data_IF_603314913975
#
_entry.id   IF_603314913975
#
_cell.length_a   1.000
_cell.length_b   1.000
_cell.length_c   1.000
_cell.angle_alpha   90.00
_cell.angle_beta   90.00
_cell.angle_gamma   90.00
#
_symmetry.space_group_name_H-M   'P 1'
#
loop_
_entity.id
_entity.type
_entity.pdbx_description
1 polymer ?
#
# COMPACT_ATOMS: atom_id res chain seq x y z
N UNK A 1 17.94 15.46 4.56
CA UNK A 1 18.58 15.07 5.44
C UNK A 1 17.56 13.93 6.14
N UNK A 2 18.40 12.36 5.15
CA UNK A 2 17.73 11.40 5.36
C UNK A 2 17.83 10.91 6.41
N UNK A 3 16.42 10.68 7.29
CA UNK A 3 16.58 9.67 8.42
C UNK A 3 17.53 8.39 7.98
N UNK A 4 18.17 7.92 8.55
CA UNK A 4 18.95 6.81 8.45
C UNK A 4 18.00 5.54 8.92
N UNK A 5 17.38 5.04 7.93
CA UNK A 5 16.81 3.71 8.09
C UNK A 5 17.99 2.91 9.11
N UNK A 6 17.50 2.31 10.25
CA UNK A 6 17.64 1.32 10.96
C UNK A 6 17.96 0.24 10.16
N UNK A 7 19.09 -0.10 9.71
CA UNK A 7 19.26 -1.60 8.76
C UNK A 7 19.93 -2.09 9.67
N UNK A 8 19.19 -3.17 9.99
CA UNK A 8 20.03 -4.31 11.09
C UNK A 8 20.55 -5.14 9.67
N UNK A 9 21.73 -4.74 9.74
CA UNK A 9 22.70 -5.98 8.95
C UNK A 9 22.39 -7.28 9.86
N UNK A 10 21.73 -8.24 9.26
CA UNK A 10 21.75 -9.54 10.66
C UNK A 10 23.55 -9.79 10.74
N UNK A 11 24.25 -9.58 10.09
CA UNK A 11 25.79 -9.82 10.32
C UNK A 11 26.06 -9.15 11.28
N UNK A 12 26.04 -7.30 11.78
CA UNK A 12 26.36 -6.95 12.70
C UNK A 12 25.43 -7.53 14.38
N UNK A 13 24.33 -8.00 14.12
CA UNK A 13 23.97 -8.46 14.97
C UNK A 13 24.58 -9.49 15.96
N UNK A 14 24.58 -10.50 14.89
CA UNK A 14 25.77 -12.06 15.07
C UNK A 14 27.09 -11.64 15.55
N UNK A 15 27.80 -10.52 14.83
CA UNK A 15 29.12 -10.36 15.88
C UNK A 15 29.15 -9.68 16.88
N UNK A 16 28.04 -8.47 17.32
CA UNK A 16 28.05 -8.02 18.54
C UNK A 16 27.75 -9.63 20.03
N UNK A 17 26.46 -9.91 19.39
CA UNK A 17 25.60 -11.32 19.67
C UNK A 17 27.00 -12.26 20.86
N UNK A 18 27.93 -12.49 19.31
CA UNK A 18 29.21 -13.70 19.79
C UNK A 18 30.24 -13.25 20.76
N UNK A 19 30.31 -11.78 20.63
CA UNK A 19 31.29 -10.83 21.05
C UNK A 19 30.97 -10.76 22.88
N UNK A 20 29.47 -10.36 22.50
CA UNK A 20 28.83 -10.48 24.08
C UNK A 20 28.60 -12.04 24.94
N UNK A 21 28.77 -12.93 24.22
CA UNK A 21 28.51 -14.64 24.72
C UNK A 21 30.22 -14.83 25.27
N UNK A 22 31.04 -14.28 23.91
CA UNK A 22 32.72 -14.15 24.40
C UNK A 22 32.97 -13.92 25.55
N UNK A 23 32.54 -12.89 26.00
CA UNK A 23 33.30 -12.12 26.95
C UNK A 23 32.13 -12.34 28.78
N UNK A 24 30.78 -12.93 28.22
CA UNK A 24 30.25 -13.47 29.29
C UNK A 24 30.85 -15.54 29.69
N UNK A 25 31.76 -15.52 28.84
CA UNK A 25 32.50 -17.16 29.17
C UNK A 25 33.31 -16.65 29.76
N UNK A 26 34.39 -15.67 29.08
CA UNK A 26 35.65 -14.94 29.66
C UNK A 26 35.69 -14.24 30.94
N UNK A 27 34.86 -14.36 31.86
CA UNK A 27 34.32 -13.94 33.13
C UNK A 27 34.80 -12.26 33.41
N UNK A 28 35.52 -12.02 31.83
CA UNK A 28 36.20 -10.39 32.07
C UNK A 28 35.01 -8.88 32.39
N UNK A 29 34.84 -8.44 33.88
CA UNK A 29 33.92 -7.70 33.85
C UNK A 29 33.58 -6.54 32.90
N UNK A 30 34.87 -5.83 32.61
CA UNK A 30 35.35 -4.92 31.54
C UNK A 30 34.58 -5.05 30.32
N UNK A 31 35.29 -5.86 29.48
CA UNK A 31 34.52 -6.88 28.59
C UNK A 31 33.32 -6.95 27.99
N UNK A 32 32.55 -7.46 29.53
CA UNK A 32 31.09 -8.02 29.73
C UNK A 32 30.12 -6.51 29.49
N UNK A 33 31.04 -5.28 30.35
CA UNK A 33 30.27 -4.76 30.48
C UNK A 33 30.25 -3.56 29.05
N UNK A 34 31.21 -3.69 28.49
CA UNK A 34 31.34 -2.96 26.78
C UNK A 34 30.19 -4.03 25.83
N UNK A 35 30.88 -5.27 26.21
CA UNK A 35 29.80 -6.19 24.97
C UNK A 35 28.08 -5.91 25.41
N UNK A 36 27.65 -5.77 26.59
CA UNK A 36 26.62 -5.64 26.92
C UNK A 36 25.93 -3.99 26.28
N UNK A 37 26.56 -3.31 26.93
CA UNK A 37 26.47 -1.76 26.08
C UNK A 37 26.07 -1.85 24.44
N UNK A 38 27.30 -2.54 23.90
CA UNK A 38 26.71 -2.38 22.65
C UNK A 38 25.36 -3.41 22.32
N UNK A 39 24.91 -4.12 22.82
CA UNK A 39 23.17 -4.65 22.55
C UNK A 39 22.45 -3.80 23.42
N UNK A 40 21.99 -2.75 22.83
CA UNK A 40 20.89 -1.85 24.14
C UNK A 40 19.85 -2.42 24.58
N UNK A 41 19.45 -3.58 23.71
CA UNK A 41 18.05 -3.82 24.65
C UNK A 41 18.15 -4.66 25.21
N UNK A 42 19.55 -5.13 25.93
CA UNK A 42 19.88 -6.20 26.99
C UNK A 42 19.63 -5.55 28.18
N UNK A 43 18.70 -5.99 28.74
CA UNK A 43 18.30 -5.37 30.23
C UNK A 43 17.92 -6.70 30.85
N UNK A 44 17.95 -6.33 32.38
CA UNK A 44 17.99 -7.33 33.60
C UNK A 44 16.45 -8.51 32.99
N UNK A 45 15.66 -8.18 32.62
CA UNK A 45 14.34 -9.09 31.92
C UNK A 45 14.67 -10.00 31.39
N UNK A 46 15.83 -9.39 29.69
CA UNK A 46 15.94 -10.35 28.65
C UNK A 46 17.00 -11.31 29.27
N UNK A 47 18.07 -10.81 30.12
CA UNK A 47 18.76 -11.40 31.24
C UNK A 47 18.13 -12.85 31.61
N UNK A 48 17.38 -12.46 32.64
CA UNK A 48 16.37 -13.09 33.19
C UNK A 48 15.73 -14.31 32.26
N UNK A 49 15.09 -13.85 31.20
CA UNK A 49 14.44 -14.60 29.95
C UNK A 49 15.61 -16.15 29.56
N UNK A 50 16.65 -15.33 28.89
CA UNK A 50 18.06 -15.55 28.63
C UNK A 50 18.73 -17.24 29.41
N UNK A 51 18.65 -16.56 30.64
CA UNK A 51 18.91 -17.73 31.92
C UNK A 51 18.13 -18.73 32.73
N UNK A 52 16.71 -18.54 31.95
CA UNK A 52 16.25 -19.28 32.48
C UNK A 52 15.36 -20.30 31.40
N UNK A 53 16.05 -20.17 30.22
CA UNK A 53 16.24 -21.11 28.82
C UNK A 53 17.24 -22.55 30.07
N UNK A 54 15.89 -23.91 29.76
CA UNK A 54 16.96 -24.94 29.84
C UNK A 54 17.46 -25.48 29.69
N UNK A 55 18.80 -26.54 30.22
CA UNK A 55 19.84 -26.83 29.11
C UNK A 55 19.14 -27.63 28.31
N UNK A 56 20.10 -27.92 27.29
CA UNK A 56 20.02 -29.45 26.55
C UNK A 56 19.54 -30.59 26.86
N UNK A 57 18.20 -31.15 26.25
CA UNK A 57 18.18 -32.83 27.03
C UNK A 57 19.05 -33.43 25.94
N UNK A 58 19.40 -34.66 26.13
CA UNK A 58 20.34 -35.46 25.46
C UNK A 58 20.46 -36.22 23.93
N UNK A 59 19.10 -35.10 23.41
CA UNK A 59 18.65 -35.27 21.84
C UNK A 59 18.63 -34.07 21.01
N UNK A 60 19.05 -33.11 21.68
CA UNK A 60 18.89 -32.39 20.83
C UNK A 60 20.04 -31.00 20.95
N UNK A 61 21.40 -31.08 21.19
CA UNK A 61 22.46 -30.15 21.18
C UNK A 61 22.36 -29.01 20.14
N UNK A 62 22.55 -28.41 21.44
CA UNK A 62 22.22 -26.50 20.23
C UNK A 62 20.70 -25.78 20.49
N UNK A 63 20.03 -26.43 21.21
CA UNK A 63 18.53 -25.96 20.92
C UNK A 63 18.56 -24.72 21.66
N UNK A 64 18.77 -24.66 23.18
CA UNK A 64 19.45 -24.05 24.10
C UNK A 64 19.33 -22.68 23.31
N UNK A 65 21.07 -22.44 22.87
CA UNK A 65 21.88 -21.70 22.08
C UNK A 65 21.17 -21.02 21.13
N UNK A 66 20.20 -21.65 20.35
CA UNK A 66 19.47 -21.07 19.69
C UNK A 66 18.47 -20.07 20.16
N UNK A 67 17.83 -20.66 20.94
CA UNK A 67 16.80 -20.10 22.23
C UNK A 67 16.99 -19.06 22.72
N UNK A 68 18.23 -19.16 23.26
CA UNK A 68 18.89 -17.75 23.89
C UNK A 68 19.44 -16.53 22.78
N UNK A 69 19.86 -17.17 21.34
CA UNK A 69 19.89 -15.87 20.68
C UNK A 69 18.61 -15.82 20.28
N UNK A 70 17.43 -16.51 19.75
CA UNK A 70 16.28 -15.96 19.38
C UNK A 70 15.53 -14.86 20.80
N UNK A 71 15.64 -14.87 21.95
CA UNK A 71 15.52 -13.98 23.15
C UNK A 71 16.08 -13.08 23.19
N UNK A 72 17.48 -12.75 22.74
CA UNK A 72 18.22 -11.66 22.38
C UNK A 72 17.84 -10.51 21.18
N UNK A 73 17.96 -11.39 20.05
CA UNK A 73 17.43 -10.96 18.52
C UNK A 73 16.26 -10.26 18.81
N UNK A 74 14.60 -11.05 19.97
CA UNK A 74 13.18 -10.73 19.31
C UNK A 74 13.85 -9.40 19.96
N UNK A 75 14.48 -9.36 21.33
CA UNK A 75 14.65 -7.91 22.25
C UNK A 75 15.22 -7.02 21.12
N UNK A 76 15.78 -6.50 20.56
CA UNK A 76 16.06 -6.26 19.58
C UNK A 76 15.34 -4.82 18.22
N UNK A 77 14.76 -5.84 18.11
CA UNK A 77 13.36 -6.38 16.33
C UNK A 77 12.40 -5.73 17.11
N UNK A 78 12.10 -6.00 18.49
CA UNK A 78 10.45 -5.58 19.03
C UNK A 78 10.55 -3.85 19.34
N UNK A 79 11.15 -3.16 19.40
CA UNK A 79 11.47 -1.90 19.65
C UNK A 79 10.84 -1.23 17.82
N UNK A 80 12.09 -1.46 17.05
CA UNK A 80 11.55 -1.43 16.03
C UNK A 80 10.60 -1.16 15.28
N UNK A 81 9.63 -2.47 15.33
CA UNK A 81 8.65 -2.86 15.14
C UNK A 81 7.60 -1.77 15.53
N UNK A 82 7.83 -2.11 16.72
CA UNK A 82 6.54 -1.02 17.39
C UNK A 82 6.63 0.55 17.13
N UNK A 83 7.70 1.19 16.87
CA UNK A 83 8.55 2.32 16.05
C UNK A 83 7.49 2.48 15.12
N UNK A 84 7.74 1.24 13.64
CA UNK A 84 7.27 1.26 12.34
C UNK A 84 5.45 1.39 12.83
N UNK A 85 5.27 0.42 13.56
CA UNK A 85 3.57 0.81 13.78
C UNK A 85 3.14 1.89 14.41
N UNK A 86 4.08 2.68 15.06
CA UNK A 86 3.30 4.19 15.41
C UNK A 86 3.58 4.97 14.55
N UNK A 87 4.57 5.05 13.44
CA UNK A 87 4.51 5.69 12.34
C UNK A 87 3.57 5.68 11.27
N UNK A 88 3.48 4.24 10.82
CA UNK A 88 2.34 4.50 10.17
C UNK A 88 1.07 4.38 10.76
N UNK A 89 0.56 4.23 12.21
CA UNK A 89 -0.67 5.19 12.29
C UNK A 89 -0.98 6.45 12.44
N UNK A 90 0.74 7.41 12.65
CA UNK A 90 0.25 8.37 12.57
C UNK A 90 0.21 9.24 11.08
N UNK A 91 0.89 8.21 9.89
CA UNK A 91 1.11 8.97 8.97
C UNK A 91 -0.64 8.60 8.10
N UNK A 92 -1.24 7.57 8.85
CA UNK A 92 -3.33 7.34 8.50
C UNK A 92 -3.74 8.19 9.22
N UNK A 93 -3.39 8.66 10.77
CA UNK A 93 -3.70 9.49 11.01
C UNK A 93 -4.06 11.16 10.57
N UNK A 94 -2.68 11.65 9.85
CA UNK A 94 -2.71 12.62 9.31
C UNK A 94 -3.20 12.46 7.68
N UNK A 95 -3.62 11.48 7.19
CA UNK A 95 -4.15 11.48 5.99
C UNK A 95 -6.21 11.58 6.67
N UNK A 96 -6.63 11.25 7.76
CA UNK A 96 -7.68 11.12 8.09
C UNK A 96 -7.83 12.85 8.18
N UNK A 97 -7.21 13.50 8.85
CA UNK A 97 -7.01 15.07 9.56
C UNK A 97 -7.21 15.62 8.36
N UNK A 98 -6.22 15.39 7.14
CA UNK A 98 -6.53 16.03 5.75
C UNK A 98 -7.90 16.00 4.71
N UNK A 99 -8.76 15.06 5.46
CA UNK A 99 -10.24 14.83 4.99
C UNK A 99 -10.93 15.38 5.94
N UNK A 100 -11.23 16.68 6.43
CA UNK A 100 -11.94 17.41 7.33
C UNK A 100 -12.83 17.61 6.41
N UNK A 101 -14.30 16.69 6.18
CA UNK A 101 -15.62 17.03 5.69
C UNK A 101 -16.33 18.01 5.93
N UNK A 102 -15.99 19.57 5.57
CA UNK A 102 -17.05 20.39 6.20
C UNK A 102 -18.42 20.22 5.35
N UNK A 103 -19.42 19.55 6.41
CA UNK A 103 -20.74 19.28 5.68
C UNK A 103 -21.02 21.11 6.21
N UNK A 104 -21.69 22.00 5.21
CA UNK A 104 -22.43 23.05 5.68
C UNK A 104 -23.77 22.98 5.05
N UNK A 105 -24.84 22.82 5.96
CA UNK A 105 -26.01 23.12 5.48
C UNK A 105 -26.05 24.19 5.10
N UNK A 106 -26.20 24.60 3.70
CA UNK A 106 -26.51 26.09 3.75
C UNK A 106 -28.29 26.12 3.29
N UNK A 107 -29.03 26.81 3.98
CA UNK A 107 -30.26 27.27 4.18
C UNK A 107 -30.28 28.29 2.71
N UNK A 108 -31.48 27.62 1.64
CA UNK A 108 -31.75 27.90 0.51
C UNK A 108 -33.05 29.01 0.67
N UNK A 109 -32.92 30.20 0.25
CA UNK A 109 -33.82 31.49 0.54
C UNK A 109 -35.27 31.19 0.07
N UNK A 110 -35.93 30.72 0.64
CA UNK A 110 -37.68 30.96 0.82
C UNK A 110 -37.96 31.71 0.30
N UNK A 111 -37.67 33.11 0.43
CA UNK A 111 -38.73 34.29 0.00
C UNK A 111 -37.56 35.32 -1.00
N UNK A 112 -39.11 35.87 -1.68
CA UNK A 112 -38.09 36.66 -2.48
C UNK A 112 -37.46 37.91 -1.73
N UNK A 113 -36.09 38.33 -2.10
CA UNK A 113 -35.28 39.18 -1.95
C UNK A 113 -36.22 40.78 -1.61
N UNK A 114 -37.03 40.88 -2.47
CA UNK A 114 -37.56 41.89 -2.63
C UNK A 114 -39.05 41.95 -1.60
N UNK A 115 -39.54 41.74 -2.38
CA UNK A 115 -41.53 41.12 -1.61
C UNK A 115 -41.30 40.18 -0.67
N UNK A 116 -40.99 40.24 0.27
CA UNK A 116 -40.86 38.96 0.86
C UNK A 116 -41.84 37.56 0.59
N UNK A 117 -42.46 37.55 -0.39
CA UNK A 117 -43.15 36.66 -0.75
C UNK A 117 -42.28 35.08 -1.16
N UNK A 118 -43.10 34.57 -0.57
CA UNK A 118 -42.59 32.72 -1.06
C UNK A 118 -42.04 32.36 -2.59
N UNK A 119 -40.97 31.79 -2.43
CA UNK A 119 -40.33 31.37 -4.16
C UNK A 119 -41.06 29.74 -4.05
N UNK A 120 -41.54 30.06 -5.66
CA UNK A 120 -41.96 28.49 -5.86
C UNK A 120 -40.47 27.87 -6.40
N UNK A 121 -40.46 26.60 -5.64
CA UNK A 121 -39.30 25.64 -5.84
C UNK A 121 -38.36 26.03 -5.90
N UNK A 122 -37.37 25.50 -4.65
CA UNK A 122 -35.77 25.61 -4.84
C UNK A 122 -35.57 24.43 -5.53
N UNK A 123 -35.12 24.60 -6.52
CA UNK A 123 -34.58 23.29 -7.38
C UNK A 123 -32.93 22.91 -6.43
N UNK A 124 -32.72 21.72 -6.88
CA UNK A 124 -31.77 21.46 -5.85
C UNK A 124 -30.24 21.49 -6.59
N UNK A 125 -30.40 21.33 -8.00
CA UNK A 125 -29.35 22.18 -9.24
C UNK A 125 -28.99 23.12 -9.69
N UNK A 126 -28.28 23.81 -9.84
CA UNK A 126 -28.59 25.35 -10.41
C UNK A 126 -28.51 26.31 -9.26
N UNK A 127 -28.48 27.73 -10.00
CA UNK A 127 -28.18 28.97 -9.15
C UNK A 127 -29.44 28.92 -8.35
N UNK A 128 -29.75 29.17 -7.11
CA UNK A 128 -30.84 29.82 -5.99
C UNK A 128 -31.94 30.60 -6.82
N UNK A 129 -33.03 30.60 -6.56
CA UNK A 129 -33.62 31.43 -7.10
C UNK A 129 -33.71 32.62 -6.28
N UNK A 130 -33.52 34.05 -6.70
CA UNK A 130 -33.70 34.74 -5.12
C UNK A 130 -35.10 35.59 -5.79
N UNK A 131 -35.60 35.84 -6.98
CA UNK A 131 -37.14 36.69 -7.30
C UNK A 131 -37.57 35.95 -7.64
N UNK A 132 -39.00 36.12 -6.81
CA UNK A 132 -40.28 35.26 -7.39
C UNK A 132 -40.91 35.49 -8.94
N UNK A 133 -40.42 36.53 -9.35
CA UNK A 133 -40.68 36.97 -10.95
C UNK A 133 -39.82 37.96 -11.48
N UNK A 134 -39.20 37.73 -12.81
CA UNK A 134 -38.59 38.84 -13.44
C UNK A 134 -39.30 40.25 -13.15
N UNK A 135 -40.30 40.57 -12.89
CA UNK A 135 -40.78 41.96 -12.98
C UNK A 135 -40.38 42.41 -11.73
N UNK A 136 -40.34 41.29 -10.59
CA UNK A 136 -39.37 41.80 -8.99
C UNK A 136 -37.85 41.77 -9.01
N UNK A 137 -37.07 41.01 -10.37
CA UNK A 137 -35.90 41.40 -10.37
C UNK A 137 -35.94 42.46 -11.01
N UNK A 138 -36.30 42.94 -12.20
CA UNK A 138 -36.43 44.06 -12.95
C UNK A 138 -36.27 45.68 -12.26
N UNK A 139 -37.70 45.46 -11.16
CA UNK A 139 -37.94 46.41 -9.99
C UNK A 139 -36.95 46.91 -9.19
N UNK A 140 -36.23 45.24 -8.74
CA UNK A 140 -35.22 45.78 -7.88
C UNK A 140 -33.88 46.20 -7.68
N UNK A 141 -33.63 46.11 -9.46
CA UNK A 141 -32.46 47.20 -10.36
C UNK A 141 -32.61 48.38 -10.04
N UNK A 142 -34.21 48.14 -10.71
CA UNK A 142 -34.70 49.79 -10.92
C UNK A 142 -34.53 50.82 -9.29
N UNK A 143 -34.75 49.59 -8.25
CA UNK A 143 -34.33 50.96 -7.13
C UNK A 143 -33.34 51.02 -6.52
N UNK A 144 -32.38 49.78 -7.16
CA UNK A 144 -30.54 49.90 -6.85
C UNK A 144 -30.62 51.15 -7.49
N UNK A 145 -30.76 50.99 -8.59
CA UNK A 145 -30.60 52.50 -9.52
C UNK A 145 -31.02 53.67 -9.67
N UNK A 146 -32.52 53.91 -8.77
CA UNK A 146 -32.51 55.15 -7.87
C UNK A 146 -32.34 55.53 -6.35
N UNK A 147 -31.49 54.55 -6.13
CA UNK A 147 -30.81 55.21 -4.26
C UNK A 147 -32.02 55.03 -4.12
N UNK A 148 -32.64 54.05 -3.68
CA UNK A 148 -34.46 54.12 -2.56
C UNK A 148 -33.70 53.11 -1.05
N UNK A 149 -34.17 53.99 -0.15
CA UNK A 149 -34.33 53.62 1.33
C UNK A 149 -34.28 51.49 1.78
N UNK A 150 -35.55 51.12 0.75
CA UNK A 150 -35.68 49.82 0.16
C UNK A 150 -34.48 48.96 -0.50
N UNK A 151 -33.76 49.74 -1.11
CA UNK A 151 -32.83 48.70 -2.24
C UNK A 151 -32.23 47.34 -1.85
N UNK A 152 -32.63 46.55 -1.95
CA UNK A 152 -32.29 44.96 -1.43
C UNK A 152 -30.86 45.08 -2.37
N UNK A 153 -29.70 44.60 -1.61
CA UNK A 153 -28.08 44.04 -2.20
C UNK A 153 -28.31 43.13 -1.94
N UNK A 154 -28.29 42.05 -3.40
CA UNK A 154 -28.17 40.60 -3.02
C UNK A 154 -26.74 40.54 -2.64
N UNK A 155 -25.83 40.26 -2.01
CA UNK A 155 -24.78 39.46 -2.42
C UNK A 155 -24.36 37.86 -2.62
N UNK A 156 -24.57 37.36 -3.51
CA UNK A 156 -24.32 35.76 -3.97
C UNK A 156 -23.42 35.56 -3.22
N UNK A 157 -23.27 35.53 -2.11
CA UNK A 157 -22.05 35.20 -1.35
C UNK A 157 -21.92 32.76 -1.89
N UNK A 158 -21.48 32.87 -1.90
CA UNK A 158 -20.53 31.46 -2.28
C UNK A 158 -21.88 30.89 -3.62
N UNK A 159 -20.82 31.15 -4.96
CA UNK A 159 -20.73 29.83 -6.32
C UNK A 159 -20.99 28.53 -5.69
N UNK A 160 -22.00 27.68 -5.65
CA UNK A 160 -22.27 26.19 -5.69
C UNK A 160 -20.88 25.63 -6.06
N UNK A 161 -20.62 25.46 -5.62
CA UNK A 161 -19.17 24.26 -6.05
C UNK A 161 -20.11 23.21 -5.92
N UNK A 162 -20.57 22.43 -7.09
CA UNK A 162 -20.97 20.85 -6.77
C UNK A 162 -19.69 20.38 -6.27
N UNK A 163 -19.31 19.73 -5.71
CA UNK A 163 -18.18 18.94 -5.02
C UNK A 163 -18.16 17.57 -6.88
N UNK A 164 -17.53 18.26 -7.62
CA UNK A 164 -16.72 17.29 -8.40
C UNK A 164 -15.70 16.42 -7.42
N UNK A 165 -15.89 15.37 -7.07
CA UNK A 165 -14.73 14.45 -6.26
C UNK A 165 -13.58 14.38 -6.94
N UNK A 166 -12.49 15.65 -7.30
CA UNK A 166 -11.47 15.22 -7.63
C UNK A 166 -10.42 14.74 -6.47
N UNK A 167 -10.43 13.75 -6.24
CA UNK A 167 -9.39 13.15 -5.75
C UNK A 167 -8.12 13.75 -6.10
N UNK A 168 -7.57 14.54 -5.44
CA UNK A 168 -6.23 15.06 -5.45
C UNK A 168 -5.46 14.31 -4.48
N UNK A 169 -4.82 13.46 -5.13
CA UNK A 169 -3.69 12.75 -4.99
C UNK A 169 -2.90 14.09 -5.02
N UNK A 170 -1.78 14.58 -3.95
CA UNK A 170 -0.97 14.98 -4.31
C UNK A 170 0.52 13.91 -4.59
N UNK A 171 0.29 13.77 -5.90
CA UNK A 171 1.36 12.46 -6.14
C UNK A 171 2.66 13.72 -6.89
N UNK A 172 3.61 13.19 -5.81
CA UNK A 172 5.12 14.48 -6.16
C UNK A 172 5.20 14.08 -7.69
N UNK A 173 4.44 13.53 -8.73
CA UNK A 173 4.96 13.51 -9.67
C UNK A 173 3.85 12.82 -10.87
N UNK A 174 3.88 12.89 -11.53
CA UNK A 174 2.45 12.57 -12.64
C UNK A 174 2.38 10.95 -12.56
N UNK A 175 1.45 10.34 -12.54
CA UNK A 175 1.66 8.49 -12.47
C UNK A 175 1.88 7.67 -13.73
N UNK A 176 2.04 8.65 -14.83
CA UNK A 176 2.79 7.94 -15.58
C UNK A 176 4.09 7.98 -15.92
N UNK A 177 4.47 8.84 -15.10
CA UNK A 177 6.26 8.88 -14.36
C UNK A 177 6.09 7.34 -13.59
N UNK A 178 5.24 7.19 -12.19
CA UNK A 178 5.53 6.40 -11.51
C UNK A 178 5.66 4.92 -12.48
N UNK A 179 4.65 4.71 -13.29
CA UNK A 179 4.54 3.51 -14.60
C UNK A 179 5.85 3.03 -15.22
N UNK A 180 6.13 4.58 -15.73
CA UNK A 180 7.92 4.73 -16.19
C UNK A 180 8.77 3.98 -15.33
N UNK A 181 9.09 4.31 -14.23
CA UNK A 181 9.96 3.77 -13.24
C UNK A 181 9.84 3.11 -12.91
N UNK A 182 8.56 1.88 -12.58
CA UNK A 182 8.77 0.30 -12.54
C UNK A 182 8.86 -0.74 -13.57
N UNK A 183 8.69 0.35 -14.72
CA UNK A 183 9.27 -0.72 -16.13
C UNK A 183 10.62 -0.31 -16.32
N UNK A 184 11.23 0.97 -15.91
CA UNK A 184 12.92 0.55 -15.86
C UNK A 184 13.72 0.09 -15.09
N UNK A 185 12.90 -0.49 -13.71
CA UNK A 185 13.59 -1.13 -12.71
C UNK A 185 12.81 -2.89 -12.46
N UNK A 186 13.87 -3.63 -13.19
CA UNK A 186 13.07 -5.18 -13.21
C UNK A 186 12.74 -5.86 -11.82
N UNK A 187 13.21 -5.61 -10.75
CA UNK A 187 13.04 -5.99 -9.50
C UNK A 187 11.26 -5.31 -9.02
N UNK A 188 11.35 -3.78 -9.58
CA UNK A 188 10.09 -2.75 -9.12
C UNK A 188 8.83 -3.79 -9.98
N UNK A 189 9.29 -4.21 -11.34
CA UNK A 189 8.17 -4.73 -12.37
C UNK A 189 7.59 -6.07 -11.55
N UNK A 190 8.66 -6.92 -10.97
CA UNK A 190 8.56 -8.41 -10.36
C UNK A 190 7.71 -7.81 -9.11
N UNK A 191 8.01 -7.40 -8.29
CA UNK A 191 7.16 -6.78 -7.02
C UNK A 191 6.39 -6.31 -7.39
N UNK A 192 5.43 -5.87 -8.18
CA UNK A 192 4.44 -5.37 -8.52
C UNK A 192 3.55 -6.32 -9.06
N UNK A 193 4.00 -7.64 -9.67
CA UNK A 193 3.36 -8.69 -10.48
C UNK A 193 3.13 -9.78 -9.15
N UNK A 194 3.87 -9.55 -8.09
CA UNK A 194 3.71 -10.58 -7.29
C UNK A 194 2.60 -9.87 -6.31
N UNK A 195 2.71 -8.81 -5.84
CA UNK A 195 1.53 -7.75 -5.07
C UNK A 195 0.24 -7.94 -5.65
N UNK A 196 0.16 -8.20 -7.37
CA UNK A 196 -1.21 -8.19 -7.48
C UNK A 196 -1.67 -9.30 -7.93
N UNK A 197 -0.94 -10.81 -7.77
CA UNK A 197 -1.45 -11.72 -7.57
C UNK A 197 -1.37 -12.47 -5.92
N UNK A 198 -1.04 -11.97 -5.24
CA UNK A 198 -1.53 -11.71 -3.63
C UNK A 198 -2.67 -11.23 -3.30
N UNK A 199 -3.33 -9.92 -3.63
CA UNK A 199 -4.27 -9.11 -3.80
C UNK A 199 -5.28 -10.21 -4.65
N UNK A 200 -5.27 -10.56 -5.76
CA UNK A 200 -6.10 -11.20 -6.16
C UNK A 200 -6.51 -12.47 -5.67
N UNK A 201 -5.01 -13.06 -4.79
CA UNK A 201 -5.70 -14.70 -4.27
C UNK A 201 -6.44 -14.08 -2.35
N UNK A 202 -5.62 -12.88 -2.07
CA UNK A 202 -6.84 -12.61 -1.15
C UNK A 202 -7.75 -12.03 -1.27
N UNK A 203 -8.86 -13.20 -0.22
CA UNK A 203 -10.38 -12.96 -0.87
C UNK A 203 -10.66 -11.32 0.06
N UNK A 204 -9.57 -10.60 0.93
CA UNK A 204 -10.00 -9.54 1.40
C UNK A 204 -10.40 -8.16 1.38
N UNK A 205 -9.97 -8.03 -0.42
CA UNK A 205 -9.62 -6.80 -1.02
C UNK A 205 -11.23 -6.93 -1.92
N UNK A 206 -12.54 -6.42 -1.39
CA UNK A 206 -13.74 -6.54 -2.32
C UNK A 206 -12.95 -5.38 -3.60
N UNK A 207 -12.02 -4.71 -3.69
CA UNK A 207 -11.81 -4.39 -4.94
C UNK A 207 -11.75 -5.50 -6.29
N UNK A 208 -11.20 -6.46 -6.08
CA UNK A 208 -10.54 -8.06 -6.96
C UNK A 208 -11.92 -9.03 -6.42
N UNK A 209 -12.84 -8.65 -6.26
CA UNK A 209 -14.44 -9.72 -5.52
C UNK A 209 -14.43 -9.67 -7.25
N UNK A 210 -15.11 -11.07 -7.63
CA UNK A 210 -15.85 -11.54 -9.32
C UNK A 210 -17.18 -10.52 -9.19
N UNK A 211 -17.48 -10.24 -7.98
CA UNK A 211 -19.09 -8.98 -8.39
C UNK A 211 -18.77 -7.70 -9.00
N UNK A 212 -17.13 -7.54 -8.98
CA UNK A 212 -16.83 -6.02 -9.39
C UNK A 212 -16.13 -6.48 -11.19
N UNK A 213 -17.45 -5.07 -11.66
CA UNK A 213 -16.53 -5.42 -12.85
C UNK A 213 -15.20 -4.96 -12.98
N UNK A 214 -14.63 -3.97 -11.79
CA UNK A 214 -12.78 -4.04 -12.21
C UNK A 214 -12.04 -5.43 -12.23
N UNK A 215 -12.58 -6.80 -11.78
CA UNK A 215 -12.17 -8.07 -11.26
C UNK A 215 -12.15 -8.22 -12.92
N UNK A 216 -13.67 -8.43 -14.48
CA UNK A 216 -13.21 -9.06 -15.25
C UNK A 216 -12.52 -7.81 -16.10
N UNK A 217 -12.32 -7.01 -16.06
CA UNK A 217 -11.27 -5.67 -16.44
C UNK A 217 -9.59 -6.18 -16.44
N UNK A 218 -9.73 -6.68 -15.14
CA UNK A 218 -7.80 -7.24 -14.81
C UNK A 218 -7.50 -8.51 -15.69
N UNK A 219 -9.04 -9.41 -15.30
CA UNK A 219 -9.32 -10.60 -16.32
C UNK A 219 -8.33 -10.55 -17.63
N UNK A 220 -9.27 -9.86 -18.37
CA UNK A 220 -8.96 -9.45 -20.00
C UNK A 220 -7.93 -8.93 -20.76
N UNK A 221 -7.59 -8.12 -19.17
CA UNK A 221 -6.10 -7.18 -19.48
C UNK A 221 -5.21 -8.35 -19.36
N UNK A 222 -5.27 -9.61 -18.40
CA UNK A 222 -4.32 -10.63 -18.06
C UNK A 222 -4.30 -11.64 -19.57
N UNK A 223 -5.42 -11.53 -19.69
CA UNK A 223 -5.32 -12.63 -20.88
C UNK A 223 -4.61 -12.25 -21.87
N UNK A 224 -5.04 -11.06 -22.73
CA UNK A 224 -4.12 -10.42 -23.47
C UNK A 224 -2.79 -10.38 -23.33
N UNK A 225 -2.45 -9.73 -22.34
CA UNK A 225 -1.06 -10.05 -21.51
C UNK A 225 -0.38 -11.44 -21.98
N UNK A 226 -0.87 -12.07 -21.60
CA UNK A 226 -0.62 -13.81 -21.44
C UNK A 226 -0.46 -14.37 -22.77
N UNK A 227 -1.51 -13.69 -23.72
CA UNK A 227 -0.98 -14.27 -25.51
C UNK A 227 0.03 -13.25 -25.83
N UNK A 228 0.29 -12.45 -25.39
CA UNK A 228 1.38 -10.77 -26.11
C UNK A 228 2.59 -11.85 -25.54
N UNK A 229 2.84 -12.42 -24.29
CA UNK A 229 3.85 -12.76 -23.95
C UNK A 229 4.38 -13.96 -24.62
N UNK A 230 3.29 -15.02 -25.12
CA UNK A 230 3.09 -16.46 -25.16
C UNK A 230 3.74 -15.73 -26.82
N UNK A 231 2.88 -15.30 -27.83
CA UNK A 231 3.69 -14.76 -28.95
C UNK A 231 4.74 -14.51 -29.00
N UNK A 232 5.60 -13.59 -28.25
CA UNK A 232 6.62 -12.71 -28.08
C UNK A 232 8.02 -14.23 -28.05
N UNK A 233 7.62 -14.84 -26.88
CA UNK A 233 8.52 -16.34 -26.50
C UNK A 233 7.96 -17.41 -27.58
N UNK A 234 7.50 -17.41 -28.67
CA UNK A 234 7.00 -18.69 -29.60
C UNK A 234 8.03 -17.62 -30.80
N UNK A 235 8.03 -16.63 -31.34
CA UNK A 235 8.44 -15.57 -32.19
C UNK A 235 10.18 -15.72 -31.74
N UNK A 236 10.74 -15.81 -30.34
CA UNK A 236 11.96 -15.85 -29.92
C UNK A 236 12.58 -16.84 -30.46
N UNK A 237 13.62 -16.80 -31.71
CA UNK A 237 14.86 -17.33 -32.18
C UNK A 237 15.79 -17.22 -31.31
N UNK A 238 16.40 -18.13 -30.39
CA UNK A 238 17.92 -17.99 -29.41
C UNK A 238 18.68 -17.60 -30.66
N UNK A 239 19.82 -16.82 -30.33
CA UNK A 239 20.51 -16.08 -31.10
C UNK A 239 21.63 -17.39 -31.26
N UNK A 240 21.87 -18.08 -32.22
CA UNK A 240 23.08 -18.92 -32.18
C UNK A 240 24.26 -18.91 -31.46
N UNK A 241 25.30 -19.66 -30.63
CA UNK A 241 25.36 -19.41 -29.79
C UNK A 241 27.37 -19.00 -30.31
N UNK A 242 27.11 -17.36 -30.04
CA UNK A 242 28.22 -17.00 -30.54
C UNK A 242 29.35 -17.83 -29.97
N UNK A 243 30.37 -18.32 -30.84
CA UNK A 243 31.66 -18.88 -30.53
C UNK A 243 32.31 -17.43 -30.34
N UNK A 244 32.59 -17.80 -28.85
CA UNK A 244 33.12 -16.96 -27.84
C UNK A 244 32.25 -15.62 -27.17
N UNK A 245 31.54 -16.30 -26.37
CA UNK A 245 31.23 -14.71 -24.98
C UNK A 245 30.91 -15.74 -23.98
N UNK A 246 30.81 -15.45 -23.14
CA UNK A 246 31.06 -15.98 -21.93
C UNK A 246 29.50 -15.33 -20.97
N UNK A 247 28.63 -16.03 -21.93
CA UNK A 247 27.33 -16.49 -20.89
C UNK A 247 27.09 -17.46 -19.90
N UNK A 248 26.56 -17.44 -19.23
CA UNK A 248 26.89 -18.52 -17.88
C UNK A 248 25.79 -19.18 -18.26
N UNK A 249 26.37 -20.80 -18.61
CA UNK A 249 25.28 -22.16 -19.08
C UNK A 249 23.67 -21.84 -18.10
N UNK A 250 23.69 -21.73 -16.95
CA UNK A 250 22.87 -21.23 -15.90
C UNK A 250 21.28 -20.52 -16.77
N UNK A 251 21.80 -19.08 -17.55
CA UNK A 251 20.77 -18.64 -17.80
C UNK A 251 19.66 -18.80 -18.75
N UNK A 252 20.79 -19.73 -20.13
CA UNK A 252 19.97 -20.10 -20.86
C UNK A 252 19.30 -21.86 -20.77
N UNK A 253 19.73 -22.53 -19.81
CA UNK A 253 18.36 -23.87 -19.20
C UNK A 253 17.88 -22.91 -18.15
N UNK A 254 17.57 -21.94 -17.47
CA UNK A 254 16.80 -21.31 -16.65
C UNK A 254 15.52 -20.75 -17.53
N UNK A 255 15.91 -20.01 -18.52
CA UNK A 255 15.02 -19.58 -19.69
C UNK A 255 14.45 -21.14 -20.28
N UNK A 256 14.91 -21.93 -20.89
CA UNK A 256 14.47 -23.04 -21.27
C UNK A 256 13.73 -23.77 -20.11
N UNK A 257 14.30 -24.17 -19.23
CA UNK A 257 12.72 -24.44 -17.55
C UNK A 257 12.27 -23.49 -17.79
N UNK A 258 12.12 -22.48 -17.53
CA UNK A 258 10.56 -21.37 -17.79
C UNK A 258 10.02 -21.65 -18.47
N UNK A 259 10.34 -21.52 -19.70
CA UNK A 259 9.13 -22.16 -20.90
C UNK A 259 8.67 -22.99 -20.78
N UNK A 260 9.47 -24.56 -20.64
CA UNK A 260 8.44 -26.08 -20.48
C UNK A 260 7.71 -25.64 -19.54
N UNK A 261 7.58 -25.03 -18.29
CA UNK A 261 6.43 -25.00 -17.06
C UNK A 261 5.15 -24.22 -17.62
N UNK A 262 5.35 -23.44 -18.82
CA UNK A 262 3.99 -22.70 -19.47
C UNK A 262 3.56 -24.15 -20.45
N UNK A 263 4.00 -24.84 -20.69
CA UNK A 263 3.72 -25.34 -22.25
C UNK A 263 3.55 -26.78 -21.86
N UNK A 264 3.39 -27.14 -20.91
CA UNK A 264 3.10 -28.41 -19.85
C UNK A 264 1.79 -28.56 -19.94
N UNK A 265 0.99 -29.28 -20.75
CA UNK A 265 -0.34 -29.75 -20.53
C UNK A 265 -0.70 -30.62 -19.35
N UNK A 266 -1.71 -30.25 -18.57
CA UNK A 266 -1.38 -31.24 -17.42
C UNK A 266 -2.26 -33.18 -17.68
N UNK A 267 -1.61 -34.04 -18.11
CA UNK A 267 -2.28 -35.21 -18.50
C UNK A 267 -3.48 -35.20 -18.00
N UNK A 268 -4.55 -35.63 -18.87
CA UNK A 268 -6.16 -35.18 -18.16
C UNK A 268 -5.89 -36.98 -17.90
N UNK A 269 -6.86 -36.79 -16.72
CA UNK A 269 -6.81 -37.87 -15.37
C UNK A 269 -8.24 -38.31 -16.28
N UNK A 270 -7.64 -39.92 -16.11
CA UNK A 270 -7.85 -40.91 -16.87
C UNK A 270 -9.65 -41.08 -15.96
N UNK A 271 -10.51 -41.34 -16.65
CA UNK A 271 -12.22 -41.74 -16.24
C UNK A 271 -11.78 -42.59 -15.38
N UNK A 272 -12.51 -42.42 -14.11
CA UNK A 272 -12.72 -43.02 -12.73
C UNK A 272 -13.84 -44.26 -13.41
N UNK A 273 -13.63 -45.61 -13.56
CA UNK A 273 -14.28 -46.45 -13.71
C UNK A 273 -15.14 -46.95 -12.09
N UNK A 274 -16.51 -47.08 -12.36
CA UNK A 274 -17.87 -46.63 -11.20
C UNK A 274 -17.44 -48.77 -10.60
N UNK A 275 -16.33 -48.71 -9.21
CA UNK A 275 -16.24 -50.08 -8.86
C UNK A 275 -17.76 -50.99 -8.54
N UNK A 276 -17.71 -51.88 -9.70
CA UNK A 276 -19.54 -53.08 -9.57
C UNK A 276 -18.60 -53.92 -8.25
N UNK A 277 -19.93 -53.79 -7.14
CA UNK A 277 -19.65 -54.68 -6.52
C UNK A 277 -19.92 -56.14 -6.52
N UNK A 278 -19.04 -56.94 -6.33
CA UNK A 278 -18.77 -58.37 -5.69
C UNK A 278 -19.09 -58.51 -4.44
#
# INVERSE_FOLDING_TARGET
MARKRYDPDEADFDARYQRWLAALESGDEDELLEATAAIPTLNGRVLDWFFAVESDELGRPGRRAMEQRLIVLLSELRPHEATRLRELHRARQRRLDRITRIGRTVELPTKCARCGSKLKEVKPTGGPRIYRSPACRKAAYEDRRAHRDGAVKVQVVERVVTDVRERRIEVPHPRSECIREVFANDEALVNVIWALIDAVRGVEDPAFSPDQPRFWDLYNKVEVLYEAVVKRAASYDPPDPAESAEEEPWLANRVRRHMQHFTRQDPEEPPRVPKSCV
#
